data_IF_721301784275
#
_entry.id   IF_721301784275
#
_cell.length_a   1.000
_cell.length_b   1.000
_cell.length_c   1.000
_cell.angle_alpha   90.00
_cell.angle_beta   90.00
_cell.angle_gamma   90.00
#
_symmetry.space_group_name_H-M   'P 1'
#
loop_
_entity.id
_entity.type
_entity.pdbx_description
1 polymer ?
#
# COMPACT_ATOMS: atom_id res chain seq x y z
N UNK A 1 -40.27 -27.88 -24.63
CA UNK A 1 -39.86 -25.94 -24.16
C UNK A 1 -38.89 -25.99 -23.56
N UNK A 2 -37.48 -25.44 -24.19
CA UNK A 2 -36.29 -25.85 -23.36
C UNK A 2 -36.40 -24.53 -22.84
N UNK A 3 -35.90 -24.46 -21.41
CA UNK A 3 -35.39 -23.01 -20.70
C UNK A 3 -34.06 -23.00 -20.61
N UNK A 4 -33.15 -21.93 -21.27
CA UNK A 4 -31.88 -21.64 -21.33
C UNK A 4 -31.76 -21.35 -19.98
N UNK A 5 -30.91 -21.87 -19.31
CA UNK A 5 -30.04 -21.36 -18.27
C UNK A 5 -29.08 -20.13 -18.64
N UNK A 6 -29.39 -18.94 -17.68
CA UNK A 6 -28.98 -17.56 -17.77
C UNK A 6 -28.18 -18.07 -16.45
N UNK A 7 -26.80 -18.18 -16.63
CA UNK A 7 -25.59 -17.97 -16.14
C UNK A 7 -25.03 -16.76 -15.86
N UNK A 8 -25.56 -16.20 -14.40
CA UNK A 8 -25.15 -15.14 -14.39
C UNK A 8 -23.98 -15.45 -13.63
N UNK A 9 -22.46 -15.25 -14.28
CA UNK A 9 -21.57 -14.72 -13.60
C UNK A 9 -21.44 -13.78 -12.30
N UNK A 10 -21.12 -13.99 -10.93
CA UNK A 10 -21.00 -13.17 -10.80
C UNK A 10 -19.61 -12.87 -9.96
N UNK A 11 -19.26 -11.63 -10.76
CA UNK A 11 -17.64 -11.01 -10.67
C UNK A 11 -17.57 -10.94 -9.06
N UNK A 12 -17.18 -11.67 -8.40
CA UNK A 12 -16.56 -12.03 -6.68
C UNK A 12 -15.57 -11.08 -6.80
N UNK A 13 -15.36 -9.42 -6.24
CA UNK A 13 -14.57 -8.96 -6.12
C UNK A 13 -12.86 -8.58 -6.11
N UNK A 14 -12.85 -8.18 -7.06
CA UNK A 14 -11.24 -8.28 -7.54
C UNK A 14 -10.67 -7.39 -5.64
N UNK A 15 -9.95 -7.39 -5.08
CA UNK A 15 -9.17 -7.65 -3.97
C UNK A 15 -7.76 -6.65 -4.58
N UNK A 16 -8.00 -5.52 -3.83
CA UNK A 16 -7.00 -4.60 -4.19
C UNK A 16 -4.94 -4.88 -3.81
N UNK A 17 -4.33 -5.28 -4.60
CA UNK A 17 -3.21 -6.08 -4.50
C UNK A 17 -2.29 -4.59 -3.68
N UNK A 18 -2.38 -5.24 -2.28
CA UNK A 18 -1.43 -4.28 -1.63
C UNK A 18 -0.10 -3.58 -2.10
N UNK A 19 0.35 -2.63 -1.76
CA UNK A 19 2.13 -2.36 -2.09
C UNK A 19 2.86 -3.20 -1.50
N UNK A 20 3.85 -3.03 -2.30
CA UNK A 20 5.29 -4.10 -1.76
C UNK A 20 5.90 -3.16 -1.52
N UNK A 21 7.21 -4.14 -0.41
CA UNK A 21 8.16 -3.04 -0.14
C UNK A 21 9.47 -3.80 -0.55
N UNK A 22 10.76 -3.51 -0.62
CA UNK A 22 11.81 -3.81 -0.84
C UNK A 22 11.92 -4.10 0.40
N UNK A 23 12.55 -5.28 1.21
CA UNK A 23 12.83 -5.90 2.71
C UNK A 23 14.00 -5.02 2.67
N UNK A 24 14.22 -4.79 4.53
CA UNK A 24 15.69 -4.24 5.05
C UNK A 24 15.84 -5.41 5.51
N UNK A 25 17.45 -6.12 4.87
CA UNK A 25 17.63 -7.53 5.51
C UNK A 25 18.26 -7.32 7.05
N UNK A 26 18.76 -5.83 7.33
CA UNK A 26 19.29 -5.54 8.70
C UNK A 26 17.88 -5.53 10.11
N UNK A 27 17.39 -4.81 9.17
CA UNK A 27 15.90 -4.60 10.33
C UNK A 27 14.97 -5.52 9.63
N UNK A 28 14.67 -6.47 10.51
CA UNK A 28 13.31 -7.55 10.12
C UNK A 28 11.95 -6.73 10.09
N UNK A 29 11.04 -6.80 9.15
CA UNK A 29 9.86 -6.41 9.42
C UNK A 29 9.90 -4.68 8.84
N UNK A 30 11.05 -4.59 8.32
CA UNK A 30 11.35 -3.07 7.55
C UNK A 30 11.78 -3.18 6.36
N UNK A 31 11.35 -1.98 5.61
CA UNK A 31 11.77 -1.80 3.83
C UNK A 31 11.57 -0.85 3.50
N UNK A 32 11.72 -0.39 2.33
CA UNK A 32 11.40 0.66 1.55
C UNK A 32 10.84 0.65 0.40
N UNK A 33 9.83 1.56 -0.10
CA UNK A 33 8.29 1.90 -0.80
C UNK A 33 8.56 3.03 -1.59
N UNK A 34 8.87 2.84 -2.83
CA UNK A 34 9.18 4.03 -3.96
C UNK A 34 7.41 4.43 -4.30
N UNK A 35 7.35 5.66 -3.81
CA UNK A 35 5.98 6.81 -4.05
C UNK A 35 6.10 6.89 -5.50
N UNK A 36 4.61 6.44 -5.61
CA UNK A 36 4.02 6.97 -7.01
C UNK A 36 2.94 8.47 -6.94
N UNK A 37 2.55 8.74 -7.86
CA UNK A 37 1.77 10.03 -8.18
C UNK A 37 0.75 9.48 -7.81
N UNK A 38 -0.02 9.92 -7.15
CA UNK A 38 -1.55 10.10 -6.32
C UNK A 38 -0.94 8.96 -4.67
N UNK A 39 -0.27 8.50 -4.54
CA UNK A 39 0.15 8.82 -3.18
C UNK A 39 -0.39 8.96 -2.16
N UNK A 40 -1.31 8.79 -1.46
CA UNK A 40 -1.48 9.77 0.33
C UNK A 40 -0.93 8.83 0.97
N UNK A 41 -0.46 9.00 2.18
CA UNK A 41 0.55 8.55 3.51
C UNK A 41 -0.28 7.65 4.06
N UNK A 42 -1.67 8.21 4.38
CA UNK A 42 -2.75 7.42 5.12
C UNK A 42 -3.06 5.48 4.35
N UNK A 43 -3.28 5.96 3.13
CA UNK A 43 -3.55 4.56 1.95
C UNK A 43 -2.01 3.44 2.10
N UNK A 44 -1.00 4.04 1.93
CA UNK A 44 0.13 3.60 2.16
C UNK A 44 0.62 2.76 3.29
N UNK A 45 0.20 4.03 4.10
CA UNK A 45 0.71 3.38 5.69
C UNK A 45 -0.21 1.90 6.11
N UNK A 46 -1.44 2.01 5.40
CA UNK A 46 -2.47 1.29 5.95
C UNK A 46 -2.35 -0.20 4.89
N UNK A 47 -1.74 -0.03 3.80
CA UNK A 47 -1.26 -1.37 3.26
C UNK A 47 0.01 -1.81 3.77
N UNK A 48 0.75 -1.17 3.93
CA UNK A 48 1.68 -1.72 5.43
C UNK A 48 1.44 -2.23 7.04
N UNK A 49 0.68 -1.50 7.48
CA UNK A 49 0.20 -1.86 8.78
C UNK A 49 0.93 -1.31 9.45
N UNK A 50 1.25 -0.09 9.19
CA UNK A 50 2.29 1.26 9.40
C UNK A 50 1.27 2.46 9.75
N UNK A 51 1.99 3.30 11.01
CA UNK A 51 0.88 4.57 11.14
C UNK A 51 1.53 5.50 10.67
N UNK A 52 0.61 6.69 9.92
CA UNK A 52 1.38 7.87 8.94
C UNK A 52 1.99 8.68 9.93
N UNK A 53 2.12 8.73 10.64
CA UNK A 53 2.56 9.72 12.02
C UNK A 53 3.91 9.35 11.97
N UNK A 54 3.84 7.59 12.14
CA UNK A 54 5.13 6.98 12.44
C UNK A 54 5.97 7.14 11.07
N UNK A 55 5.10 7.32 10.15
CA UNK A 55 5.92 7.01 8.53
C UNK A 55 6.70 8.29 8.47
N UNK A 56 5.66 9.49 8.94
CA UNK A 56 6.33 11.15 8.56
C UNK A 56 7.52 11.54 9.46
N UNK A 57 7.42 10.94 10.45
CA UNK A 57 8.57 11.48 11.75
C UNK A 57 9.89 10.36 11.26
N UNK A 58 10.07 9.06 10.99
CA UNK A 58 10.93 8.37 10.49
C UNK A 58 11.35 8.85 9.12
N UNK A 59 11.06 9.94 8.40
CA UNK A 59 11.03 9.97 7.14
C UNK A 59 11.28 11.66 7.13
N UNK A 60 10.70 12.24 7.96
CA UNK A 60 11.08 13.43 8.23
C UNK A 60 10.39 14.13 7.47
N UNK A 61 8.98 13.84 7.02
CA UNK A 61 7.96 14.63 5.97
C UNK A 61 7.30 15.79 6.92
N UNK A 62 7.67 16.74 6.58
CA UNK A 62 7.36 17.97 7.27
C UNK A 62 5.57 18.15 7.17
N UNK A 63 5.05 17.47 6.30
CA UNK A 63 3.40 17.68 5.67
C UNK A 63 3.04 16.46 5.79
N UNK A 64 2.32 15.86 6.20
CA UNK A 64 1.51 14.29 6.08
C UNK A 64 0.44 14.23 5.42
N UNK A 65 0.18 15.76 5.00
CA UNK A 65 -0.93 15.42 3.64
C UNK A 65 -0.52 15.68 2.25
N UNK A 66 0.93 15.82 2.16
CA UNK A 66 1.95 15.93 0.98
C UNK A 66 3.14 14.76 0.76
N UNK A 67 2.78 14.08 0.42
CA UNK A 67 3.71 12.85 0.19
C UNK A 67 4.27 12.94 -1.67
N UNK A 68 5.23 13.55 -1.88
CA UNK A 68 6.27 13.44 -3.39
C UNK A 68 5.99 11.91 -3.96
N UNK A 69 5.69 12.11 -5.13
CA UNK A 69 5.76 10.80 -6.40
C UNK A 69 7.64 11.01 -5.97
N UNK A 70 7.85 9.86 -6.29
CA UNK A 70 9.29 9.26 -6.75
C UNK A 70 10.15 9.57 -5.79
N UNK A 71 10.14 9.51 -4.13
CA UNK A 71 10.99 9.11 -3.33
C UNK A 71 10.52 7.83 -2.81
N UNK A 72 11.86 7.61 -1.89
CA UNK A 72 12.20 6.48 -1.22
C UNK A 72 11.95 7.09 -0.06
N UNK A 73 10.51 6.02 0.61
CA UNK A 73 10.42 6.48 2.16
C UNK A 73 10.54 4.62 2.76
N UNK A 74 10.88 5.08 4.01
CA UNK A 74 11.03 3.76 5.25
C UNK A 74 9.22 3.38 5.74
N UNK A 75 9.30 2.20 5.65
CA UNK A 75 7.45 1.67 6.07
C UNK A 75 8.09 0.61 6.71
N UNK A 76 6.96 -0.03 7.74
CA UNK A 76 6.82 -1.44 8.01
C UNK A 76 6.69 -2.35 6.70
N UNK A 77 7.16 -3.71 6.90
CA UNK A 77 7.47 -4.58 5.15
C UNK A 77 6.99 -5.98 6.35
N UNK A 78 5.83 -6.00 6.21
CA UNK A 78 5.92 -7.51 6.92
C UNK A 78 6.37 -9.14 5.79
N UNK A 79 6.96 -9.51 6.34
CA UNK A 79 6.94 -10.54 5.57
C UNK A 79 6.13 -11.34 4.83
#
# INVERSE_FOLDING_TARGET
MRFSALAVATFAGIAVAKRGCRHDPKHPGMGWYWTVRGDDLDPVAADFGDDAQAIADRNGLKNKDFLPAGITIYVKCPR
#
